data_IF_204031085070
#
_entry.id   IF_204031085070
#
_cell.length_a   1.000
_cell.length_b   1.000
_cell.length_c   1.000
_cell.angle_alpha   90.00
_cell.angle_beta   90.00
_cell.angle_gamma   90.00
#
_symmetry.space_group_name_H-M   'P 1'
#
loop_
_entity.id
_entity.type
_entity.pdbx_description
1 polymer ?
#
# COMPACT_ATOMS: atom_id res chain seq x y z
N UNK A 1 4.10 49.25 -3.92
CA UNK A 1 2.59 48.80 -4.64
C UNK A 1 2.97 47.02 -4.94
N UNK A 2 4.38 46.72 -5.55
CA UNK A 2 4.79 45.29 -5.63
C UNK A 2 4.61 44.64 -4.54
N UNK A 3 5.54 45.13 -3.47
CA UNK A 3 5.05 44.43 -2.16
C UNK A 3 4.06 43.78 -1.55
N UNK A 4 2.89 44.99 -1.62
CA UNK A 4 1.49 44.29 -1.08
C UNK A 4 0.93 43.27 -1.57
N UNK A 5 1.12 43.00 -3.03
CA UNK A 5 0.85 42.33 -3.87
C UNK A 5 1.60 40.96 -3.86
N UNK A 6 2.92 40.70 -3.55
CA UNK A 6 3.35 39.38 -3.10
C UNK A 6 2.91 39.20 -2.07
N UNK A 7 2.63 40.10 -0.86
CA UNK A 7 2.21 40.03 0.60
C UNK A 7 0.61 39.03 0.51
N UNK A 8 -0.42 39.41 -0.28
CA UNK A 8 -1.58 39.23 -0.51
C UNK A 8 -1.38 37.79 -0.86
N UNK A 9 -1.06 37.39 -2.51
CA UNK A 9 -0.57 36.70 -2.67
C UNK A 9 -0.11 35.56 -1.74
N UNK A 10 0.94 35.39 -1.40
CA UNK A 10 1.56 34.46 0.20
C UNK A 10 0.43 33.96 0.96
N UNK A 11 -0.42 35.40 1.64
CA UNK A 11 -1.55 35.47 2.49
C UNK A 11 -2.49 34.03 2.02
N UNK A 12 -3.17 34.45 0.73
CA UNK A 12 -4.01 33.71 -0.14
C UNK A 12 -3.59 32.18 -0.42
N UNK A 13 -2.23 31.60 -0.84
CA UNK A 13 -1.47 31.00 -0.93
C UNK A 13 -1.30 29.75 0.61
N UNK A 14 -1.17 30.60 1.69
CA UNK A 14 -1.39 29.83 3.03
C UNK A 14 -2.77 29.70 3.11
N UNK A 15 -3.92 30.37 2.75
CA UNK A 15 -5.18 29.61 2.83
C UNK A 15 -5.68 28.56 2.00
N UNK A 16 -4.74 28.26 0.80
CA UNK A 16 -4.93 27.06 -0.13
C UNK A 16 -4.51 26.01 0.21
N UNK A 17 -4.09 25.57 1.26
CA UNK A 17 -3.19 24.36 1.87
C UNK A 17 -4.73 23.93 2.59
N UNK A 18 -5.79 23.40 2.12
CA UNK A 18 -7.01 22.45 2.71
C UNK A 18 -6.48 21.18 2.84
N UNK A 19 -5.97 21.32 4.28
CA UNK A 19 -5.10 19.89 4.67
C UNK A 19 -5.98 18.47 4.38
N UNK A 20 -5.90 17.15 3.46
CA UNK A 20 -7.27 16.55 3.71
C UNK A 20 -6.85 15.99 5.26
N UNK A 21 -8.22 16.08 5.66
CA UNK A 21 -8.64 15.58 6.84
C UNK A 21 -9.24 14.01 6.75
N UNK A 22 -8.47 13.30 7.49
CA UNK A 22 -8.48 11.30 6.70
C UNK A 22 -10.07 11.10 7.15
N UNK A 23 -10.33 10.02 6.63
CA UNK A 23 -11.74 9.49 6.27
C UNK A 23 -11.44 7.92 6.98
N UNK A 24 -10.70 7.32 6.16
CA UNK A 24 -10.15 5.79 7.20
C UNK A 24 -10.12 6.60 8.24
N UNK A 25 -10.44 6.53 9.47
CA UNK A 25 -9.85 6.52 10.61
C UNK A 25 -9.36 5.14 10.56
N UNK A 26 -8.27 5.13 10.85
CA UNK A 26 -7.27 3.65 11.15
C UNK A 26 -7.29 3.38 12.73
N UNK A 27 -7.13 1.96 12.98
CA UNK A 27 -6.99 1.58 14.30
C UNK A 27 -5.81 2.33 15.02
N UNK A 28 -5.70 2.58 16.52
CA UNK A 28 -4.71 3.34 16.75
C UNK A 28 -3.61 1.97 17.20
N UNK A 29 -2.34 2.70 17.37
CA UNK A 29 -1.71 1.57 17.88
C UNK A 29 -1.44 0.85 19.20
N UNK A 30 -1.32 -0.37 19.56
CA UNK A 30 -1.09 -1.04 20.89
C UNK A 30 -0.34 -0.24 21.78
N UNK A 31 -0.29 -0.34 23.15
CA UNK A 31 0.55 0.32 23.94
C UNK A 31 2.29 -0.39 23.53
N UNK A 32 1.80 -1.67 23.56
CA UNK A 32 3.00 -2.70 22.80
C UNK A 32 3.55 -2.05 21.63
N UNK A 33 4.67 -1.88 21.18
CA UNK A 33 5.30 -1.48 19.60
C UNK A 33 6.31 -2.53 19.15
N UNK A 34 6.18 -2.92 18.15
CA UNK A 34 7.26 -4.05 17.49
C UNK A 34 7.90 -3.32 16.26
N UNK A 35 8.86 -3.86 15.97
CA UNK A 35 10.12 -2.89 15.20
C UNK A 35 10.48 -4.92 14.45
N UNK A 36 10.08 -5.09 13.07
CA UNK A 36 10.84 -6.14 12.78
C UNK A 36 11.51 -5.43 11.15
N UNK A 37 12.45 -5.70 11.37
CA UNK A 37 13.34 -5.77 10.22
C UNK A 37 14.10 -6.88 9.15
N UNK A 38 14.34 -7.48 8.39
CA UNK A 38 14.48 -8.68 7.78
C UNK A 38 15.23 -7.83 6.21
N UNK A 39 16.60 -7.98 6.06
CA UNK A 39 16.85 -8.10 5.25
C UNK A 39 18.00 -9.67 4.75
N UNK A 40 17.26 -9.68 3.47
CA UNK A 40 18.01 -10.91 2.40
C UNK A 40 18.86 -10.15 1.20
N UNK A 41 20.41 -11.26 1.22
CA UNK A 41 21.38 -10.74 0.14
C UNK A 41 22.07 -12.58 -0.27
N UNK A 42 21.69 -12.38 -1.22
CA UNK A 42 21.48 -13.91 -2.36
C UNK A 42 22.22 -13.54 -3.49
N UNK A 43 23.67 -13.92 -3.97
CA UNK A 43 24.39 -14.08 -4.91
C UNK A 43 24.86 -15.32 -5.48
N UNK A 44 24.13 -16.16 -6.36
CA UNK A 44 24.31 -17.62 -6.44
C UNK A 44 24.08 -18.15 -7.73
N UNK A 45 24.72 -18.64 -8.37
CA UNK A 45 24.73 -19.63 -9.28
C UNK A 45 24.00 -21.38 -8.60
N UNK A 46 22.52 -21.47 -9.37
CA UNK A 46 22.33 -22.34 -9.03
C UNK A 46 20.58 -22.47 -8.70
N UNK A 47 20.18 -23.39 -7.80
CA UNK A 47 18.74 -23.00 -7.42
C UNK A 47 18.73 -22.36 -6.34
N UNK A 48 17.01 -21.67 -6.36
CA UNK A 48 16.92 -20.28 -5.44
C UNK A 48 15.59 -20.89 -4.76
N UNK A 49 14.60 -21.28 -3.78
CA UNK A 49 14.05 -20.72 -3.24
C UNK A 49 13.73 -19.78 -2.13
N UNK A 50 12.73 -18.49 -2.03
CA UNK A 50 12.55 -18.17 -1.51
C UNK A 50 11.16 -17.26 -0.98
N UNK A 51 10.36 -17.44 0.46
CA UNK A 51 8.81 -17.66 0.72
C UNK A 51 9.21 -17.08 2.12
N UNK A 52 8.28 -15.64 1.76
CA UNK A 52 8.14 -14.48 2.63
C UNK A 52 6.63 -14.31 2.99
N UNK A 53 6.28 -14.51 4.28
CA UNK A 53 4.90 -14.22 4.26
C UNK A 53 4.59 -13.42 5.57
N UNK A 54 3.64 -12.21 5.94
CA UNK A 54 3.45 -10.90 6.74
C UNK A 54 2.16 -11.19 6.53
N UNK A 55 1.74 -11.46 7.81
CA UNK A 55 -0.23 -11.23 8.26
C UNK A 55 -0.04 -10.70 9.46
N UNK A 56 -0.79 -9.31 9.44
CA UNK A 56 -0.94 -8.36 10.88
C UNK A 56 -2.31 -7.75 10.21
N UNK A 57 -3.22 -8.20 11.42
CA UNK A 57 -4.04 -7.36 11.94
C UNK A 57 -4.33 -7.10 13.15
N UNK A 58 -4.85 -5.47 13.38
CA UNK A 58 -4.94 -4.76 14.60
C UNK A 58 -6.82 -4.05 14.58
N UNK A 59 -7.44 -4.38 15.37
CA UNK A 59 -8.29 -3.60 15.74
C UNK A 59 -8.18 -2.94 16.70
N UNK A 60 -9.48 -1.46 16.75
CA UNK A 60 -9.50 -0.79 18.23
C UNK A 60 -10.28 -1.77 19.03
N UNK A 61 -11.12 -2.60 18.63
CA UNK A 61 -11.91 -3.26 19.71
C UNK A 61 -10.86 -5.20 20.22
N UNK A 62 -11.93 -5.80 19.60
CA UNK A 62 -11.80 -7.18 20.02
C UNK A 62 -11.63 -8.03 18.73
N UNK A 63 -10.44 -8.45 18.13
CA UNK A 63 -10.55 -9.45 16.94
C UNK A 63 -11.26 -10.49 16.75
N UNK A 64 -12.13 -10.90 17.85
CA UNK A 64 -12.66 -12.39 17.82
C UNK A 64 -14.12 -11.95 17.75
N UNK A 65 -14.47 -11.09 17.68
CA UNK A 65 -15.88 -10.51 17.12
C UNK A 65 -15.99 -10.23 15.35
N UNK A 66 -16.81 -11.00 14.83
CA UNK A 66 -16.96 -10.88 13.16
C UNK A 66 -17.80 -8.83 13.56
N UNK A 67 -18.37 -8.58 14.46
CA UNK A 67 -19.43 -7.55 14.19
C UNK A 67 -18.66 -6.32 14.74
N UNK A 68 -18.52 -5.35 13.97
CA UNK A 68 -17.99 -4.42 14.41
C UNK A 68 -18.80 -3.33 15.29
N UNK A 69 -17.91 -2.95 16.61
CA UNK A 69 -19.04 -2.49 17.94
C UNK A 69 -19.07 -0.84 17.17
N UNK A 70 -20.00 0.17 17.93
CA UNK A 70 -20.14 1.21 17.81
C UNK A 70 -18.46 1.78 18.00
N UNK A 71 -18.08 3.20 17.02
CA UNK A 71 -16.42 3.67 17.25
C UNK A 71 -15.33 2.37 16.64
N UNK A 72 -16.21 0.92 16.53
CA UNK A 72 -14.65 -0.04 16.55
C UNK A 72 -14.38 0.71 14.79
N UNK A 73 -12.87 0.30 14.69
CA UNK A 73 -12.10 0.07 13.70
C UNK A 73 -11.42 -1.18 13.48
N UNK A 74 -10.98 -1.87 12.21
CA UNK A 74 -9.92 -3.20 12.20
C UNK A 74 -9.05 -2.56 10.47
N UNK A 75 -8.08 -3.20 10.98
CA UNK A 75 -7.55 -2.89 9.69
C UNK A 75 -6.59 -4.26 9.48
N UNK A 76 -6.19 -4.83 8.23
CA UNK A 76 -5.34 -5.98 8.10
C UNK A 76 -4.36 -5.55 7.07
N UNK A 77 -3.35 -6.10 7.03
CA UNK A 77 -2.42 -5.88 6.09
C UNK A 77 -1.59 -7.78 5.66
N UNK A 78 -1.40 -8.31 4.51
CA UNK A 78 -1.25 -9.37 3.83
C UNK A 78 -0.62 -9.18 2.93
N UNK A 79 0.83 -9.44 2.95
CA UNK A 79 2.07 -9.47 2.33
C UNK A 79 2.42 -11.14 2.13
N UNK A 80 2.77 -11.63 0.79
CA UNK A 80 3.18 -12.83 0.19
C UNK A 80 4.30 -12.57 -1.02
N UNK A 81 5.28 -12.85 -0.65
CA UNK A 81 6.44 -13.48 -1.59
C UNK A 81 6.95 -14.60 -1.88
N UNK A 82 7.07 -14.69 -3.15
CA UNK A 82 7.80 -16.11 -3.56
C UNK A 82 8.68 -15.72 -4.67
N UNK A 83 9.95 -16.52 -4.26
CA UNK A 83 10.95 -16.20 -5.74
C UNK A 83 11.71 -17.78 -6.05
N UNK A 84 11.54 -18.89 -7.14
CA UNK A 84 11.46 -19.70 -7.15
C UNK A 84 12.82 -20.05 -8.30
N UNK A 85 14.09 -20.18 -9.08
CA UNK A 85 14.55 -20.83 -9.90
C UNK A 85 15.54 -22.30 -9.95
N UNK A 86 14.88 -22.77 -11.00
CA UNK A 86 16.03 -24.01 -11.03
C UNK A 86 17.24 -23.84 -11.42
N UNK A 87 17.84 -23.16 -11.45
CA UNK A 87 18.89 -22.70 -11.89
C UNK A 87 19.37 -21.29 -12.03
N UNK A 88 20.68 -21.30 -13.03
CA UNK A 88 21.27 -19.71 -13.45
C UNK A 88 21.74 -18.88 -12.40
N UNK A 89 22.34 -17.79 -12.69
CA UNK A 89 22.42 -16.57 -11.88
C UNK A 89 21.58 -15.67 -10.93
N UNK A 90 21.46 -15.80 -9.53
CA UNK A 90 20.64 -15.21 -9.48
C UNK A 90 21.45 -14.00 -8.24
N UNK A 91 21.20 -13.15 -8.06
CA UNK A 91 21.24 -11.86 -7.71
C UNK A 91 20.31 -11.12 -6.92
N UNK A 92 19.87 -11.28 -5.37
CA UNK A 92 19.05 -10.40 -4.89
C UNK A 92 18.98 -10.11 -3.68
N UNK A 93 18.74 -8.99 -3.51
CA UNK A 93 18.69 -7.78 -2.73
C UNK A 93 17.08 -7.45 -2.30
N UNK A 94 16.63 -7.91 -1.11
CA UNK A 94 15.35 -7.55 -0.21
C UNK A 94 15.52 -7.29 0.88
N UNK A 95 14.86 -5.71 1.38
CA UNK A 95 14.64 -5.46 2.53
C UNK A 95 13.35 -5.67 3.15
N UNK A 96 12.57 -6.07 3.94
CA UNK A 96 11.25 -5.72 4.83
C UNK A 96 11.37 -5.45 6.51
N UNK A 97 10.54 -4.01 6.22
CA UNK A 97 10.16 -3.08 7.43
C UNK A 97 9.28 -3.34 7.98
N UNK A 98 9.22 -3.52 8.96
CA UNK A 98 7.46 -3.30 9.96
C UNK A 98 7.74 -2.48 11.16
N UNK A 99 6.71 -1.43 11.18
CA UNK A 99 6.57 -0.91 12.02
C UNK A 99 5.12 -0.67 12.79
N UNK A 100 4.86 -1.27 14.04
CA UNK A 100 3.30 -1.38 14.30
C UNK A 100 3.26 -0.08 15.30
N UNK A 101 3.78 1.16 15.14
CA UNK A 101 3.52 2.13 15.93
C UNK A 101 2.39 3.16 14.62
N UNK A 102 1.59 4.01 15.78
CA UNK A 102 1.13 5.16 14.81
C UNK A 102 2.09 5.73 13.27
N UNK A 103 1.64 5.84 12.23
CA UNK A 103 2.80 6.20 11.41
C UNK A 103 1.27 7.73 11.10
N UNK A 104 2.05 8.32 10.29
CA UNK A 104 1.82 10.11 9.94
C UNK A 104 2.05 9.76 8.36
N UNK A 105 1.28 10.90 7.68
CA UNK A 105 0.83 11.02 6.61
C UNK A 105 2.82 10.91 5.53
N UNK A 106 2.84 10.23 4.63
CA UNK A 106 4.18 9.85 3.96
C UNK A 106 4.77 8.67 4.77
N UNK A 107 4.74 8.45 6.30
CA UNK A 107 5.34 7.28 6.61
C UNK A 107 4.32 5.76 6.89
N UNK A 108 4.86 4.65 6.58
CA UNK A 108 3.90 3.22 6.22
C UNK A 108 4.58 2.43 7.44
N UNK A 109 3.59 1.06 7.79
CA UNK A 109 3.77 0.54 8.93
C UNK A 109 4.49 -0.80 7.95
N UNK A 110 4.30 -0.97 6.90
CA UNK A 110 5.25 -1.86 6.20
C UNK A 110 5.25 -1.31 5.07
N UNK A 111 6.77 -2.14 4.66
CA UNK A 111 8.09 -1.44 3.50
C UNK A 111 8.45 -2.40 2.93
N UNK A 112 8.76 -2.70 1.62
CA UNK A 112 9.70 -3.80 1.48
C UNK A 112 9.97 -3.03 -0.24
N UNK A 113 11.34 -3.12 -0.02
CA UNK A 113 12.10 -3.23 -1.26
C UNK A 113 12.55 -4.29 -1.51
N UNK A 114 12.98 -4.29 -3.28
CA UNK A 114 13.66 -5.53 -3.98
C UNK A 114 13.94 -5.77 -4.88
N UNK A 115 15.31 -5.96 -5.06
CA UNK A 115 15.69 -5.69 -6.69
C UNK A 115 16.57 -7.46 -7.02
N UNK A 116 15.91 -7.70 -8.02
CA UNK A 116 16.76 -9.08 -8.71
C UNK A 116 17.24 -8.82 -9.78
N UNK A 117 18.19 -9.23 -9.78
CA UNK A 117 19.26 -9.55 -11.38
C UNK A 117 19.19 -10.70 -11.75
N UNK A 118 17.85 -11.30 -12.86
CA UNK A 118 18.43 -12.62 -12.98
C UNK A 118 19.23 -12.99 -14.86
N UNK A 119 19.91 -14.14 -14.95
CA UNK A 119 20.76 -14.71 -15.97
C UNK A 119 20.41 -15.93 -15.65
N UNK A 120 19.81 -16.62 -16.96
CA UNK A 120 19.92 -18.07 -17.21
C UNK A 120 21.07 -18.59 -17.38
N UNK A 121 21.59 -20.08 -17.01
CA UNK A 121 22.16 -20.79 -17.15
C UNK A 121 21.53 -22.31 -17.77
N UNK A 122 22.18 -23.17 -18.95
CA UNK A 122 21.61 -23.98 -19.36
C UNK A 122 19.97 -24.69 -19.73
N UNK A 123 19.31 -23.29 -19.65
CA UNK A 123 18.14 -23.63 -20.06
C UNK A 123 16.84 -23.14 -18.81
N UNK A 124 17.71 -22.65 -17.01
CA UNK A 124 17.22 -22.17 -16.44
C UNK A 124 16.06 -21.20 -16.46
N UNK A 125 15.29 -20.88 -15.59
CA UNK A 125 14.12 -19.98 -15.54
C UNK A 125 13.85 -19.50 -14.17
N UNK A 126 13.65 -18.47 -14.02
CA UNK A 126 13.18 -17.87 -12.74
C UNK A 126 11.54 -17.24 -13.16
N UNK A 127 10.99 -17.73 -11.81
CA UNK A 127 9.20 -17.75 -11.56
C UNK A 127 9.58 -16.46 -10.09
N UNK A 128 8.22 -15.68 -10.35
CA UNK A 128 8.50 -15.01 -9.01
C UNK A 128 6.48 -14.32 -8.84
N UNK A 129 6.51 -14.26 -7.86
CA UNK A 129 4.98 -13.69 -7.17
C UNK A 129 4.78 -12.62 -5.63
N UNK A 130 4.42 -11.92 -6.06
CA UNK A 130 4.58 -10.63 -4.89
C UNK A 130 3.31 -10.27 -4.84
N UNK A 131 2.69 -10.38 -3.67
CA UNK A 131 1.23 -9.95 -3.56
C UNK A 131 1.17 -8.82 -1.94
N UNK A 132 0.86 -7.36 -2.27
CA UNK A 132 0.09 -6.86 -0.98
C UNK A 132 -1.34 -6.54 -0.84
N UNK A 133 -2.23 -6.98 0.45
CA UNK A 133 -3.51 -6.60 0.31
C UNK A 133 -3.50 -5.80 1.59
N UNK A 134 -4.81 -5.03 1.45
CA UNK A 134 -4.92 -4.69 2.86
C UNK A 134 -6.49 -4.41 2.87
N UNK A 135 -7.28 -4.35 3.77
CA UNK A 135 -8.44 -4.65 4.47
C UNK A 135 -8.26 -2.89 5.67
N UNK A 136 -9.21 -2.36 5.39
CA UNK A 136 -9.35 -1.63 6.38
C UNK A 136 -11.01 -1.32 6.28
N UNK A 137 -11.81 -1.48 7.54
CA UNK A 137 -13.10 -0.90 8.13
C UNK A 137 -13.59 -0.57 9.40
N UNK A 138 -14.51 0.27 9.17
CA UNK A 138 -15.38 0.96 10.46
C UNK A 138 -16.43 0.88 10.53
N UNK A 139 -16.71 1.00 11.97
CA UNK A 139 -18.56 1.48 12.39
C UNK A 139 -18.18 2.64 12.36
N UNK A 140 -19.83 3.31 12.58
CA UNK A 140 -19.83 4.62 12.34
C UNK A 140 -19.24 5.02 13.80
N UNK A 141 -18.88 6.58 13.75
CA UNK A 141 -18.10 7.04 15.02
C UNK A 141 -18.34 8.41 15.25
N UNK A 142 -18.63 8.44 16.61
CA UNK A 142 -18.98 9.97 16.85
C UNK A 142 -18.19 10.69 17.66
N UNK A 143 -16.94 10.25 17.81
CA UNK A 143 -15.77 11.01 18.57
C UNK A 143 -15.29 11.97 18.17
N UNK A 144 -14.52 12.87 18.95
CA UNK A 144 -13.59 13.93 18.92
C UNK A 144 -12.15 13.78 18.24
N UNK A 145 -11.71 12.48 17.33
CA UNK A 145 -10.76 12.21 17.12
C UNK A 145 -10.59 12.38 15.59
N UNK A 146 -11.53 13.23 14.75
CA UNK A 146 -11.07 13.89 13.87
C UNK A 146 -11.14 15.26 13.76
N UNK A 147 -9.89 15.66 13.26
CA UNK A 147 -9.10 16.49 13.04
C UNK A 147 -10.36 18.05 12.91
N UNK A 148 -10.83 18.52 13.64
CA UNK A 148 -11.59 19.78 13.64
C UNK A 148 -11.11 20.47 13.26
N UNK A 149 -11.51 21.30 12.24
CA UNK A 149 -11.03 22.97 11.63
C UNK A 149 -11.16 24.00 13.26
N UNK A 150 -10.57 24.85 13.57
CA UNK A 150 -10.74 25.19 15.13
C UNK A 150 -11.92 26.26 14.63
N UNK A 151 -12.03 26.68 13.41
CA UNK A 151 -13.30 27.23 13.11
C UNK A 151 -14.75 26.58 12.64
N UNK A 152 -14.95 25.27 12.70
CA UNK A 152 -15.59 24.82 12.66
C UNK A 152 -16.77 25.01 13.83
N UNK A 153 -18.38 25.62 13.52
CA UNK A 153 -19.33 25.35 14.62
C UNK A 153 -19.82 24.14 14.78
N UNK A 154 -19.62 22.86 14.18
CA UNK A 154 -20.71 21.95 14.64
C UNK A 154 -20.26 21.24 15.79
N UNK A 155 -21.44 20.26 16.36
CA UNK A 155 -21.28 20.44 17.70
C UNK A 155 -20.71 18.32 17.50
N UNK A 156 -20.96 17.62 16.50
CA UNK A 156 -20.46 16.55 16.33
C UNK A 156 -20.62 16.25 15.02
N UNK A 157 -19.07 15.86 14.65
CA UNK A 157 -18.74 14.69 13.37
C UNK A 157 -18.89 13.83 13.24
N UNK A 158 -19.41 12.65 12.48
CA UNK A 158 -20.45 11.44 12.70
C UNK A 158 -19.71 11.02 11.39
N UNK A 159 -18.43 10.07 11.53
CA UNK A 159 -17.96 9.30 10.61
C UNK A 159 -18.83 8.39 10.25
N UNK A 160 -19.08 8.16 8.82
CA UNK A 160 -20.39 7.13 8.08
C UNK A 160 -19.07 5.75 8.63
N UNK A 161 -19.98 4.61 8.40
CA UNK A 161 -19.26 3.16 8.34
C UNK A 161 -18.82 2.77 6.89
N UNK A 162 -17.34 2.55 6.72
CA UNK A 162 -16.92 2.32 5.93
C UNK A 162 -16.44 0.34 5.40
N UNK A 163 -15.73 0.08 4.44
CA UNK A 163 -14.99 -1.31 4.28
C UNK A 163 -14.22 -0.88 2.92
N UNK A 164 -13.06 -1.03 3.29
CA UNK A 164 -11.93 -0.87 1.87
C UNK A 164 -11.42 -2.08 1.94
N UNK A 165 -11.33 -2.65 0.48
CA UNK A 165 -9.94 -3.92 0.38
C UNK A 165 -9.13 -3.10 -0.82
N UNK A 166 -7.96 -2.96 -0.71
CA UNK A 166 -7.06 -2.80 -2.12
C UNK A 166 -5.93 -3.77 -2.06
N UNK A 167 -5.77 -4.30 -3.50
CA UNK A 167 -4.65 -5.33 -3.39
C UNK A 167 -3.85 -5.28 -4.58
N UNK A 168 -2.38 -5.37 -4.27
CA UNK A 168 -1.47 -5.17 -5.55
C UNK A 168 -0.87 -6.85 -5.75
N UNK A 169 -1.14 -7.04 -6.97
CA UNK A 169 -0.42 -8.19 -7.31
C UNK A 169 1.02 -8.33 -8.65
N UNK A 170 1.97 -8.72 -8.68
CA UNK A 170 3.03 -8.56 -9.59
C UNK A 170 3.45 -10.68 -9.86
N UNK A 171 3.32 -10.83 -10.77
CA UNK A 171 4.35 -12.31 -11.25
C UNK A 171 4.97 -12.02 -12.42
N UNK A 172 6.13 -13.11 -12.61
CA UNK A 172 7.41 -13.12 -13.40
C UNK A 172 7.45 -14.46 -13.39
N UNK A 173 6.94 -14.72 -15.02
CA UNK A 173 6.86 -16.37 -15.73
C UNK A 173 7.75 -16.56 -16.19
N UNK A 174 8.58 -17.53 -16.35
CA UNK A 174 9.38 -18.21 -16.77
C UNK A 174 10.60 -17.01 -17.89
N UNK A 175 11.35 -15.93 -16.72
CA UNK A 175 12.20 -15.20 -17.27
C UNK A 175 13.64 -16.18 -17.08
N UNK A 176 14.05 -15.63 -18.29
CA UNK A 176 15.39 -15.90 -18.44
C UNK A 176 16.56 -15.01 -18.48
N UNK A 177 16.16 -13.66 -18.71
CA UNK A 177 17.34 -13.05 -18.48
C UNK A 177 16.90 -11.23 -17.99
N UNK A 178 16.93 -10.80 -16.89
CA UNK A 178 15.73 -9.58 -16.27
C UNK A 178 16.91 -9.31 -14.97
N UNK A 179 16.67 -7.70 -14.99
CA UNK A 179 16.20 -7.03 -13.72
C UNK A 179 14.81 -6.70 -13.71
N UNK A 180 14.50 -6.85 -12.18
CA UNK A 180 13.41 -6.21 -11.71
C UNK A 180 13.36 -5.47 -10.33
N UNK A 181 12.31 -4.94 -9.97
CA UNK A 181 12.68 -3.88 -8.75
C UNK A 181 11.06 -4.10 -8.20
N UNK A 182 10.44 -4.58 -7.34
CA UNK A 182 9.33 -4.10 -6.59
C UNK A 182 9.69 -3.13 -5.51
N UNK A 183 8.68 -2.04 -5.38
CA UNK A 183 8.43 -1.39 -3.87
C UNK A 183 7.14 -1.76 -3.35
N UNK A 184 6.83 -2.16 -1.87
CA UNK A 184 5.57 -2.02 -1.41
C UNK A 184 5.35 -1.31 -0.36
N UNK A 185 4.43 -0.59 0.12
CA UNK A 185 4.41 -0.20 0.91
C UNK A 185 3.19 0.18 1.77
N UNK A 186 2.77 0.03 2.62
CA UNK A 186 1.10 -0.04 3.43
C UNK A 186 1.32 0.76 4.80
N UNK A 187 0.12 1.52 4.99
CA UNK A 187 -0.17 2.59 6.55
C UNK A 187 -1.22 1.85 6.42
N UNK A 188 -1.21 1.03 8.08
CA UNK A 188 -2.73 0.61 8.61
C UNK A 188 -3.14 1.01 9.92
N UNK A 189 -1.98 2.06 10.53
CA UNK A 189 -2.35 2.17 11.97
C UNK A 189 -1.61 3.91 11.94
N UNK A 190 -2.59 4.49 12.64
CA UNK A 190 -2.51 5.91 12.94
C UNK A 190 -2.80 6.14 14.18
N UNK A 191 -2.64 7.73 14.83
CA UNK A 191 -3.00 8.27 16.20
C UNK A 191 -4.37 8.91 15.96
N UNK A 192 -4.87 9.60 14.95
CA UNK A 192 -6.25 10.44 14.58
C UNK A 192 -6.45 9.95 13.29
N UNK A 193 -7.20 10.12 13.17
CA UNK A 193 -8.47 10.06 11.66
C UNK A 193 -7.82 11.40 10.77
N UNK A 194 -6.29 12.24 11.05
CA UNK A 194 -6.06 13.12 9.85
C UNK A 194 -5.31 12.31 9.13
N UNK A 195 -4.93 11.22 9.42
CA UNK A 195 -3.63 10.54 8.56
C UNK A 195 -4.76 9.04 8.24
N UNK A 196 -4.62 9.46 6.46
CA UNK A 196 -5.40 8.15 5.51
C UNK A 196 -4.98 6.65 5.06
N UNK A 197 -5.61 5.47 5.48
CA UNK A 197 -5.00 4.31 4.76
C UNK A 197 -4.68 4.79 3.87
N UNK A 198 -3.28 3.99 3.47
CA UNK A 198 -2.72 4.23 2.08
C UNK A 198 -1.91 2.61 1.87
N UNK A 199 -1.86 2.54 0.13
CA UNK A 199 -0.90 1.26 -0.16
C UNK A 199 -0.47 2.19 -1.50
N UNK A 200 0.93 1.64 -1.38
CA UNK A 200 2.06 2.48 -3.15
C UNK A 200 2.37 0.91 -3.11
N UNK A 201 2.40 0.64 -4.63
CA UNK A 201 3.20 -0.67 -5.12
C UNK A 201 3.51 -0.38 -6.38
N UNK A 202 5.29 -0.64 -6.30
CA UNK A 202 5.49 -0.29 -7.79
C UNK A 202 6.40 -1.71 -8.27
N UNK A 203 5.98 -1.87 -9.16
CA UNK A 203 6.87 -2.64 -10.39
C UNK A 203 7.77 -2.07 -11.32
N UNK A 204 9.39 -2.24 -11.77
CA UNK A 204 9.60 -2.55 -12.57
C UNK A 204 10.30 -3.04 -13.21
N UNK A 205 10.45 -3.15 -14.47
CA UNK A 205 11.37 -4.58 -14.98
C UNK A 205 12.30 -4.00 -16.28
N UNK A 206 13.10 -4.28 -16.52
CA UNK A 206 14.56 -3.98 -17.33
C UNK A 206 15.00 -4.93 -18.05
N UNK A 207 16.04 -4.85 -18.64
CA UNK A 207 16.89 -5.72 -19.34
C UNK A 207 17.77 -6.27 -18.26
N UNK A 208 18.57 -7.72 -18.24
CA UNK A 208 19.73 -7.30 -17.53
C UNK A 208 20.98 -6.63 -18.30
N UNK A 209 21.47 -5.74 -17.20
CA UNK A 209 22.68 -4.81 -17.83
C UNK A 209 23.99 -5.80 -17.96
N UNK A 210 23.87 -6.78 -17.51
CA UNK A 210 25.45 -7.96 -17.71
C UNK A 210 24.89 -8.85 -19.05
N UNK A 211 23.54 -8.87 -19.62
CA UNK A 211 23.48 -10.26 -20.55
C UNK A 211 23.71 -9.55 -21.74
N UNK A 212 23.93 -7.97 -21.86
CA UNK A 212 24.15 -7.33 -23.83
C UNK A 212 23.55 -8.16 -24.34
N UNK A 213 22.01 -8.39 -24.29
CA UNK A 213 20.83 -8.18 -24.83
C UNK A 213 19.86 -7.50 -25.33
N UNK A 214 20.01 -6.45 -24.53
CA UNK A 214 18.97 -5.11 -24.55
C UNK A 214 17.48 -5.08 -23.89
N UNK A 215 17.28 -6.41 -23.84
CA UNK A 215 15.77 -6.97 -23.25
C UNK A 215 15.75 -7.77 -22.58
N UNK A 216 15.18 -7.47 -21.71
CA UNK A 216 14.50 -8.51 -20.71
C UNK A 216 13.79 -10.02 -21.77
N UNK A 217 13.90 -11.17 -21.00
CA UNK A 217 13.40 -12.09 -21.06
C UNK A 217 12.39 -12.68 -20.40
N UNK A 218 10.95 -12.85 -21.07
CA UNK A 218 10.38 -13.78 -19.96
C UNK A 218 8.91 -13.20 -19.98
N UNK A 219 8.12 -13.22 -19.40
CA UNK A 219 6.58 -12.71 -18.71
C UNK A 219 6.64 -12.26 -17.68
N UNK A 220 5.92 -10.74 -17.28
CA UNK A 220 5.64 -9.81 -16.10
C UNK A 220 3.90 -9.73 -16.39
N UNK A 221 3.44 -9.94 -15.12
CA UNK A 221 1.96 -10.09 -15.28
C UNK A 221 1.34 -9.02 -13.95
N UNK A 222 0.81 -7.83 -13.89
CA UNK A 222 0.39 -7.06 -12.78
C UNK A 222 -1.24 -7.28 -12.67
N UNK A 223 -2.08 -7.33 -11.65
CA UNK A 223 -3.22 -7.36 -11.05
C UNK A 223 -3.06 -6.36 -10.14
N UNK A 224 -3.94 -4.57 -10.30
CA UNK A 224 -4.70 -4.06 -9.27
C UNK A 224 -5.84 -3.75 -9.49
N UNK A 225 -6.28 -4.30 -8.25
CA UNK A 225 -7.76 -3.85 -7.74
C UNK A 225 -8.21 -3.32 -6.55
N UNK A 226 -9.19 -1.88 -6.17
CA UNK A 226 -9.76 -1.74 -5.25
C UNK A 226 -11.34 -1.81 -5.16
N UNK A 227 -11.50 -2.30 -4.30
CA UNK A 227 -13.29 -2.61 -3.37
C UNK A 227 -13.42 -1.20 -2.58
N UNK A 228 -14.27 -0.16 -2.61
CA UNK A 228 -14.03 1.00 -1.34
C UNK A 228 -15.55 1.30 -1.38
N UNK A 229 -16.37 0.94 -0.11
CA UNK A 229 -17.25 0.90 0.19
C UNK A 229 -17.90 2.18 1.66
N UNK A 230 -18.38 3.12 0.97
CA UNK A 230 -18.89 4.28 2.39
C UNK A 230 -19.87 4.20 2.41
N UNK A 231 -20.33 5.09 3.51
CA UNK A 231 -21.62 5.02 4.32
C UNK A 231 -21.56 6.84 4.32
N UNK A 232 -23.00 7.21 4.49
CA UNK A 232 -23.10 8.70 4.84
C UNK A 232 -23.32 8.91 5.98
N UNK A 233 -22.90 10.70 6.30
CA UNK A 233 -23.30 10.93 7.44
C UNK A 233 -24.48 11.69 7.49
N UNK A 234 -25.77 11.04 6.96
CA UNK A 234 -26.78 11.44 6.80
C UNK A 234 -28.33 11.44 8.41
N UNK A 235 -27.35 10.58 9.19
CA UNK A 235 -28.44 10.13 9.79
C UNK A 235 -28.90 8.95 9.87
N UNK A 236 -29.31 8.68 8.66
CA UNK A 236 -30.40 7.59 8.28
C UNK A 236 -29.34 5.90 7.52
N UNK A 237 -28.46 6.87 7.15
CA UNK A 237 -27.57 5.61 6.24
C UNK A 237 -26.09 5.37 6.68
N UNK A 238 -25.82 5.48 7.87
CA UNK A 238 -24.61 5.69 8.79
C UNK A 238 -23.81 4.48 8.29
N UNK A 239 -24.98 2.96 8.48
CA UNK A 239 -24.68 1.64 8.22
C UNK A 239 -24.74 1.11 6.77
N UNK A 240 -25.18 2.09 6.19
CA UNK A 240 -25.69 1.40 4.86
C UNK A 240 -24.75 2.28 3.99
N UNK A 241 -24.24 0.98 2.97
CA UNK A 241 -23.29 1.96 1.80
C UNK A 241 -24.19 2.84 1.03
N UNK A 242 -23.40 3.93 0.45
CA UNK A 242 -23.84 5.17 0.02
C UNK A 242 -23.14 5.28 -0.99
N UNK A 243 -22.21 4.79 -0.75
CA UNK A 243 -21.16 4.37 -2.50
C UNK A 243 -20.32 3.42 -2.36
N UNK A 244 -20.73 2.76 -3.69
CA UNK A 244 -19.31 1.74 -4.09
C UNK A 244 -18.04 2.08 -5.04
N UNK A 245 -17.21 2.08 -4.90
CA UNK A 245 -16.26 2.44 -6.13
C UNK A 245 -15.17 0.88 -6.29
N UNK A 246 -15.46 0.67 -7.33
CA UNK A 246 -14.18 -1.19 -7.68
C UNK A 246 -13.80 -0.47 -9.15
N UNK A 247 -12.05 -1.05 -8.42
CA UNK A 247 -11.62 -0.44 -9.89
C UNK A 247 -10.64 -2.03 -9.91
N UNK A 248 -10.63 -2.24 -10.76
CA UNK A 248 -9.59 -3.50 -11.80
C UNK A 248 -8.56 -3.43 -12.93
N UNK A 249 -7.31 -3.25 -13.05
CA UNK A 249 -6.23 -3.14 -13.90
C UNK A 249 -5.35 -4.38 -14.19
N UNK A 250 -5.02 -4.70 -14.92
CA UNK A 250 -4.48 -5.75 -15.70
C UNK A 250 -3.25 -5.76 -16.78
N UNK A 251 -2.53 -5.51 -16.50
CA UNK A 251 -1.64 -5.92 -17.49
C UNK A 251 -0.45 -7.07 -17.69
N UNK A 252 -0.58 -7.27 -19.01
CA UNK A 252 0.65 -8.61 -19.05
C UNK A 252 1.22 -8.41 -20.37
N UNK A 253 2.73 -8.75 -20.21
CA UNK A 253 3.67 -8.38 -21.57
C UNK A 253 4.31 -9.83 -21.17
N UNK A 254 4.98 -9.92 -22.89
CA UNK A 254 5.58 -11.49 -22.83
C UNK A 254 6.34 -11.19 -23.78
N UNK A 255 7.51 -12.06 -23.92
CA UNK A 255 8.90 -12.03 -24.83
C UNK A 255 10.19 -11.21 -24.58
N UNK A 256 10.36 -10.05 -25.84
CA UNK A 256 11.69 -9.04 -25.50
C UNK A 256 11.08 -7.72 -24.79
N UNK A 257 11.48 -8.29 -23.71
CA UNK A 257 10.84 -6.40 -22.97
C UNK A 257 11.92 -5.73 -22.79
N UNK A 258 11.94 -4.40 -23.52
CA UNK A 258 12.94 -3.33 -23.27
C UNK A 258 12.65 -2.65 -22.07
N UNK A 259 11.28 -2.33 -21.41
CA UNK A 259 10.71 -1.80 -20.56
C UNK A 259 9.55 -1.79 -20.02
N UNK A 260 9.28 -2.42 -18.56
CA UNK A 260 7.95 -2.71 -18.31
C UNK A 260 7.87 -2.16 -17.18
N UNK A 261 7.14 -0.97 -16.45
CA UNK A 261 6.93 0.04 -15.23
C UNK A 261 5.48 0.29 -14.95
N UNK A 262 5.12 0.01 -13.68
CA UNK A 262 3.88 0.06 -13.26
C UNK A 262 3.60 0.69 -11.62
N UNK A 263 3.26 1.45 -11.29
CA UNK A 263 2.88 1.80 -9.99
C UNK A 263 1.45 1.63 -9.66
N UNK A 264 0.94 2.01 -8.43
CA UNK A 264 -0.31 1.86 -8.29
C UNK A 264 -0.41 2.09 -6.69
N UNK A 265 -1.20 3.77 -6.72
CA UNK A 265 -0.74 4.16 -5.27
C UNK A 265 -2.63 4.31 -4.84
N UNK A 266 -2.81 4.12 -3.66
CA UNK A 266 -4.18 4.22 -2.68
C UNK A 266 -4.07 5.00 -1.93
N UNK A 267 -4.76 5.86 -1.60
CA UNK A 267 -5.19 6.64 -0.46
C UNK A 267 -6.30 6.58 -0.35
N UNK A 268 -7.24 6.82 1.26
CA UNK A 268 -8.31 6.99 1.55
C UNK A 268 -8.25 8.03 3.04
N UNK A 269 -8.66 8.53 2.31
CA UNK A 269 -8.96 10.04 3.21
C UNK A 269 -10.53 10.77 2.95
N UNK A 270 -10.69 11.68 4.21
CA UNK A 270 -12.07 12.00 3.92
C UNK A 270 -11.60 13.78 3.82
N UNK A 271 -13.10 14.51 3.16
CA UNK A 271 -12.64 15.71 3.15
C UNK A 271 -13.46 16.51 4.30
N UNK A 272 -13.24 17.03 5.54
CA UNK A 272 -13.98 17.58 6.08
C UNK A 272 -14.07 19.27 6.01
N UNK A 273 -15.29 18.96 5.51
CA UNK A 273 -15.70 20.90 4.71
C UNK A 273 -16.36 21.78 6.09
#
# INVERSE_FOLDING_TARGET
>A
MFWIRIAVIAVMALFLVSSPIGADFLPNATPENQQISITTLIDVIGYVSTDTSFDWTISSGTLEDRIFGPNETMASLLYKDSLMTNGGHLMLSSSLDFDSRNQTKGLYNFETDKVVTYESIDGSHLIADESLVINSGGNYSDTNGIGRCVFSSGSSATVPAFCNTVRARSSLINVNSAQYSTSAKARIVAADGSVPSALSYQIDLTPNPVSGLGYAIGTVATEFSADIMEARDDGASWNRTSATNSMKDKAKVSGGIVKFSKAFDYQSGLSVT
#
